data_IF_917021297193
#
_entry.id   IF_917021297193
#
_cell.length_a   1.000
_cell.length_b   1.000
_cell.length_c   1.000
_cell.angle_alpha   90.00
_cell.angle_beta   90.00
_cell.angle_gamma   90.00
#
_symmetry.space_group_name_H-M   'P 1'
#
loop_
_entity.id
_entity.type
_entity.pdbx_description
1 polymer ?
#
# COMPACT_ATOMS: atom_id res chain seq x y z
N UNK A 1 -37.75 74.56 19.30
CA UNK A 1 -37.08 73.60 17.80
C UNK A 1 -36.84 72.38 18.60
N UNK A 2 -38.02 71.26 17.41
CA UNK A 2 -37.25 70.14 17.34
C UNK A 2 -36.00 69.53 16.99
N UNK A 3 -35.49 68.43 17.23
CA UNK A 3 -34.63 68.10 15.97
C UNK A 3 -34.63 66.49 16.42
N UNK A 4 -34.91 65.53 15.57
CA UNK A 4 -35.29 64.69 15.87
C UNK A 4 -33.65 63.44 15.57
N UNK A 5 -33.61 62.28 15.97
CA UNK A 5 -33.08 61.13 16.20
C UNK A 5 -33.37 61.00 14.51
N UNK A 6 -31.55 60.28 13.91
CA UNK A 6 -31.35 59.99 12.55
C UNK A 6 -30.40 58.16 13.41
N UNK A 7 -30.76 56.84 13.81
CA UNK A 7 -30.15 55.60 14.31
C UNK A 7 -30.13 55.37 12.47
N UNK A 8 -28.85 55.01 12.56
CA UNK A 8 -28.30 54.04 11.51
C UNK A 8 -28.27 52.60 11.61
N UNK A 9 -28.47 51.83 11.44
CA UNK A 9 -28.11 50.40 11.62
C UNK A 9 -27.52 50.04 10.51
N UNK A 10 -25.86 49.53 11.05
CA UNK A 10 -25.37 48.41 9.43
C UNK A 10 -25.95 47.42 9.80
N UNK A 11 -26.61 46.59 8.89
CA UNK A 11 -26.57 45.25 8.62
C UNK A 11 -25.28 44.37 8.55
N UNK A 12 -25.95 43.44 9.46
CA UNK A 12 -24.41 42.07 9.38
C UNK A 12 -24.94 41.33 8.14
N UNK A 13 -24.29 41.56 6.92
CA UNK A 13 -24.37 40.36 6.01
C UNK A 13 -23.44 39.24 6.28
N UNK A 14 -24.54 38.11 7.38
CA UNK A 14 -23.62 36.77 7.62
C UNK A 14 -23.30 36.18 6.16
N UNK A 15 -22.39 35.86 5.56
CA UNK A 15 -21.96 35.08 4.62
C UNK A 15 -21.69 33.98 4.99
N UNK A 16 -22.96 33.15 5.20
CA UNK A 16 -23.16 31.46 5.34
C UNK A 16 -22.36 30.86 4.21
N UNK A 17 -21.07 30.79 4.41
CA UNK A 17 -20.75 29.72 3.46
C UNK A 17 -21.24 28.20 3.92
N UNK A 18 -21.78 27.86 3.07
CA UNK A 18 -22.36 26.85 2.83
C UNK A 18 -21.33 25.92 2.83
N UNK A 19 -20.94 25.00 3.51
CA UNK A 19 -20.35 23.94 3.38
C UNK A 19 -20.70 22.72 2.10
N UNK A 20 -20.17 22.54 1.38
CA UNK A 20 -20.67 21.72 0.53
C UNK A 20 -20.48 20.57 1.00
N UNK A 21 -21.42 19.49 0.95
CA UNK A 21 -20.56 18.75 1.64
C UNK A 21 -20.09 17.40 0.30
N UNK A 22 -18.85 17.36 0.72
CA UNK A 22 -18.25 16.69 -0.33
C UNK A 22 -18.87 15.36 -0.73
N UNK A 23 -19.01 15.52 -2.13
CA UNK A 23 -19.58 14.00 -2.83
C UNK A 23 -18.74 12.89 -2.34
N UNK A 24 -20.05 12.17 -1.98
CA UNK A 24 -19.51 10.61 -1.17
C UNK A 24 -18.16 9.81 -2.40
N UNK A 25 -17.53 9.82 -1.72
CA UNK A 25 -16.83 8.99 -2.47
C UNK A 25 -16.27 7.57 -2.34
N UNK A 26 -16.69 6.77 -3.44
CA UNK A 26 -17.09 5.46 -4.06
C UNK A 26 -16.32 4.57 -2.91
N UNK A 27 -16.85 3.95 -1.95
CA UNK A 27 -16.26 2.93 -1.13
C UNK A 27 -16.42 1.61 -1.57
N UNK A 28 -15.43 0.88 -1.59
CA UNK A 28 -15.21 -1.12 -2.07
C UNK A 28 -16.29 -2.04 -1.18
N UNK A 29 -17.18 -2.10 -1.37
CA UNK A 29 -18.16 -3.11 -0.88
C UNK A 29 -18.21 -4.76 -1.39
N UNK A 30 -17.17 -5.08 -2.63
CA UNK A 30 -17.31 -6.66 -3.18
C UNK A 30 -16.65 -7.17 -2.16
N UNK A 31 -16.90 -8.42 -2.76
CA UNK A 31 -16.25 -9.96 -2.21
C UNK A 31 -14.57 -9.38 -2.17
N UNK A 32 -13.86 -9.99 -1.25
CA UNK A 32 -12.29 -10.02 -1.07
C UNK A 32 -11.73 -10.20 -2.69
N UNK A 33 -11.30 -9.23 -3.46
CA UNK A 33 -10.40 -9.66 -4.24
C UNK A 33 -8.68 -9.61 -4.46
N UNK A 34 -8.28 -11.12 -5.12
CA UNK A 34 -6.74 -11.37 -4.63
C UNK A 34 -6.21 -11.03 -5.88
N UNK A 35 -4.66 -10.35 -6.06
CA UNK A 35 -3.67 -10.19 -7.08
C UNK A 35 -2.56 -11.11 -6.56
N UNK A 36 -2.23 -11.72 -7.62
CA UNK A 36 -0.98 -12.74 -7.30
C UNK A 36 0.41 -11.50 -7.59
N UNK A 37 1.40 -11.03 -6.48
CA UNK A 37 2.52 -10.70 -6.70
C UNK A 37 3.64 -11.29 -6.93
N UNK A 38 3.86 -12.09 -6.15
CA UNK A 38 5.11 -13.31 -6.62
C UNK A 38 4.95 -14.35 -6.51
N UNK A 39 5.65 -15.19 -7.34
CA UNK A 39 5.22 -16.89 -7.05
C UNK A 39 6.73 -17.04 -6.00
N UNK A 40 6.24 -18.15 -5.66
CA UNK A 40 7.18 -18.85 -4.72
C UNK A 40 8.66 -19.37 -5.24
N UNK A 41 9.86 -18.85 -4.73
CA UNK A 41 11.00 -19.41 -5.20
C UNK A 41 11.99 -19.98 -4.09
N UNK A 42 12.19 -20.94 -4.39
CA UNK A 42 12.71 -21.64 -3.42
C UNK A 42 14.21 -20.80 -2.93
N UNK A 43 15.20 -21.95 -2.26
CA UNK A 43 16.09 -21.26 -1.44
C UNK A 43 17.42 -21.68 -2.67
N UNK A 44 18.00 -20.69 -3.16
CA UNK A 44 19.21 -20.52 -3.78
C UNK A 44 20.10 -19.39 -3.48
N UNK A 45 21.53 -19.55 -4.11
CA UNK A 45 22.40 -18.70 -3.82
C UNK A 45 22.35 -18.12 -4.54
N UNK A 46 22.00 -16.41 -4.12
CA UNK A 46 22.76 -15.01 -4.74
C UNK A 46 23.51 -14.35 -5.69
N UNK A 47 24.36 -14.45 -4.35
CA UNK A 47 25.45 -14.31 -5.08
C UNK A 47 26.46 -14.53 -6.56
N UNK A 48 25.91 -15.53 -6.82
CA UNK A 48 26.41 -15.57 -8.52
C UNK A 48 25.30 -14.86 -9.72
N UNK A 49 24.21 -14.49 -8.75
CA UNK A 49 22.57 -13.85 -9.66
C UNK A 49 23.33 -12.81 -10.49
N UNK A 50 23.07 -13.13 -12.13
CA UNK A 50 23.58 -11.76 -12.74
C UNK A 50 22.10 -10.21 -12.53
N UNK A 51 21.08 -10.97 -12.19
CA UNK A 51 20.51 -9.44 -12.31
C UNK A 51 20.03 -9.16 -10.90
N UNK A 52 20.67 -7.85 -10.79
CA UNK A 52 20.52 -6.94 -9.49
C UNK A 52 19.75 -5.96 -9.34
N UNK A 53 19.49 -4.94 -8.40
CA UNK A 53 18.92 -3.70 -8.53
C UNK A 53 20.28 -2.74 -7.91
N UNK A 54 20.77 -2.58 -9.19
CA UNK A 54 21.87 -1.17 -8.63
C UNK A 54 21.48 0.00 -8.60
N UNK A 55 19.91 0.40 -8.78
CA UNK A 55 19.51 1.59 -8.58
C UNK A 55 19.38 1.90 -7.49
N UNK A 56 19.23 0.65 -6.31
CA UNK A 56 18.98 0.71 -4.70
C UNK A 56 20.52 0.48 -4.18
N UNK A 57 20.70 0.68 -2.81
CA UNK A 57 21.96 0.47 -1.93
C UNK A 57 20.49 0.42 -0.75
N UNK A 58 21.10 -1.21 0.07
CA UNK A 58 20.92 -1.50 1.77
C UNK A 58 22.20 -1.52 2.54
N UNK A 59 21.50 -0.88 3.51
CA UNK A 59 22.40 -0.67 4.41
C UNK A 59 22.91 -2.05 4.83
N UNK A 60 24.11 -2.34 5.29
CA UNK A 60 24.96 -3.66 5.89
C UNK A 60 26.22 -3.62 6.70
N UNK A 61 26.12 -3.99 7.32
CA UNK A 61 27.61 -4.06 8.20
C UNK A 61 28.31 -4.15 7.38
N UNK A 62 28.62 -5.60 7.01
CA UNK A 62 29.23 -6.05 5.61
C UNK A 62 29.15 -6.53 4.43
N UNK A 63 29.45 -6.60 3.20
CA UNK A 63 29.55 -6.92 2.18
C UNK A 63 28.94 -6.20 1.14
N UNK A 64 28.43 -6.25 0.01
CA UNK A 64 28.11 -5.62 -1.44
C UNK A 64 26.47 -5.15 -0.97
N UNK A 65 26.23 -3.77 -0.99
CA UNK A 65 25.05 -3.23 -0.33
C UNK A 65 24.01 -3.52 -1.63
N UNK A 66 24.33 -3.43 -2.56
CA UNK A 66 23.33 -4.05 -3.82
C UNK A 66 22.83 -5.32 -4.02
N UNK A 67 21.41 -5.25 -4.25
CA UNK A 67 20.38 -6.48 -3.68
C UNK A 67 20.56 -6.98 -5.12
N UNK A 68 20.61 -8.32 -4.87
CA UNK A 68 20.63 -9.53 -5.67
C UNK A 68 18.63 -9.50 -5.94
N UNK A 69 18.55 -9.74 -7.44
CA UNK A 69 16.98 -10.21 -7.72
C UNK A 69 16.91 -11.77 -7.40
N UNK A 70 15.92 -11.79 -6.65
CA UNK A 70 15.02 -13.37 -6.13
C UNK A 70 13.87 -13.40 -7.31
N UNK A 71 12.90 -12.66 -7.48
CA UNK A 71 11.58 -13.46 -8.20
C UNK A 71 11.13 -11.77 -8.15
N UNK A 72 10.62 -11.26 -9.66
CA UNK A 72 9.43 -10.22 -9.40
C UNK A 72 8.01 -10.78 -9.84
N UNK A 73 7.19 -9.90 -10.18
CA UNK A 73 5.98 -9.99 -10.76
C UNK A 73 5.18 -8.68 -10.42
N UNK A 74 3.77 -8.47 -10.95
CA UNK A 74 3.48 -7.47 -11.07
C UNK A 74 1.63 -7.77 -11.25
N UNK A 75 0.49 -6.91 -10.57
CA UNK A 75 -0.79 -6.68 -10.40
C UNK A 75 -1.30 -6.35 -11.54
N UNK A 76 -2.57 -6.43 -12.52
CA UNK A 76 -3.11 -6.15 -13.01
C UNK A 76 -3.47 -4.74 -12.76
N UNK A 77 -4.11 -4.03 -13.44
CA UNK A 77 -4.67 -2.18 -12.77
C UNK A 77 -5.62 -2.47 -11.89
N UNK A 78 -5.50 -2.01 -10.74
CA UNK A 78 -6.64 -1.91 -9.98
C UNK A 78 -7.11 -0.97 -9.20
N UNK A 79 -8.07 -0.84 -8.43
CA UNK A 79 -8.54 0.90 -7.91
C UNK A 79 -9.03 0.17 -6.23
N UNK A 80 -8.60 1.07 -5.14
CA UNK A 80 -8.76 0.35 -3.85
C UNK A 80 -10.09 0.81 -3.24
N UNK A 81 -10.51 2.32 -4.47
CA UNK A 81 -11.94 2.80 -4.24
C UNK A 81 -12.13 2.83 -2.48
N UNK A 82 -11.36 3.30 -1.54
CA UNK A 82 -11.24 3.57 -0.19
C UNK A 82 -11.28 1.83 0.73
N UNK A 83 -11.42 1.17 -0.04
CA UNK A 83 -11.09 -0.73 1.03
C UNK A 83 -9.59 -0.57 1.23
N UNK A 84 -9.60 -1.75 1.91
CA UNK A 84 -7.93 -2.04 2.50
C UNK A 84 -7.23 -3.08 1.66
N UNK A 85 -6.22 -2.85 1.54
CA UNK A 85 -5.03 -3.60 0.70
C UNK A 85 -4.23 -4.26 1.65
N UNK A 86 -4.16 -5.74 2.10
CA UNK A 86 -3.05 -6.21 2.35
C UNK A 86 -2.19 -7.50 2.03
N UNK A 87 -1.20 -7.60 2.41
CA UNK A 87 -0.06 -8.54 1.75
C UNK A 87 -0.55 -10.29 2.55
N UNK A 88 -0.61 -11.49 1.59
CA UNK A 88 -0.99 -12.72 2.15
C UNK A 88 -0.27 -13.98 1.37
N UNK A 89 0.06 -15.11 1.88
CA UNK A 89 0.48 -16.17 1.55
C UNK A 89 0.04 -16.53 0.27
N UNK A 90 -1.69 -16.27 0.06
CA UNK A 90 -2.25 -17.67 -0.75
C UNK A 90 -3.30 -16.61 -1.11
N UNK A 91 -4.00 -17.24 -2.47
CA UNK A 91 -5.42 -16.15 -2.58
C UNK A 91 -6.27 -16.36 -1.44
N UNK A 92 -6.89 -17.16 -1.13
CA UNK A 92 -7.91 -16.99 0.18
C UNK A 92 -7.64 -16.57 1.54
N UNK A 93 -6.29 -15.78 1.29
CA UNK A 93 -6.10 -14.89 1.98
C UNK A 93 -5.96 -15.69 3.92
N UNK A 94 -5.56 -16.77 3.94
CA UNK A 94 -5.62 -17.71 5.01
C UNK A 94 -4.20 -17.63 5.33
N UNK A 95 -3.45 -17.54 4.21
CA UNK A 95 -1.71 -17.80 4.56
C UNK A 95 -0.77 -17.14 4.86
N UNK A 96 0.11 -17.20 5.94
CA UNK A 96 0.99 -16.07 6.10
C UNK A 96 2.26 -15.99 4.82
N UNK A 97 3.62 -14.80 4.69
CA UNK A 97 4.52 -15.28 4.23
C UNK A 97 5.93 -14.77 4.56
N UNK A 98 6.93 -15.21 3.59
CA UNK A 98 8.50 -15.48 4.13
C UNK A 98 9.26 -14.45 3.05
N UNK A 99 9.68 -14.10 3.20
CA UNK A 99 11.09 -13.46 2.55
C UNK A 99 12.65 -13.09 2.88
N UNK A 100 13.70 -13.79 2.60
CA UNK A 100 15.13 -13.51 2.79
C UNK A 100 15.39 -12.57 3.12
N UNK A 101 15.62 -11.45 2.71
CA UNK A 101 15.60 -10.08 3.17
C UNK A 101 14.31 -9.19 3.01
N UNK A 102 14.47 -8.97 1.52
CA UNK A 102 12.68 -7.71 1.58
C UNK A 102 12.27 -8.14 0.31
N UNK A 103 11.08 -7.77 0.36
CA UNK A 103 10.11 -7.31 -0.88
C UNK A 103 10.47 -5.75 -0.90
N UNK A 104 10.51 -5.28 -2.34
CA UNK A 104 10.50 -3.93 -2.75
C UNK A 104 9.13 -3.72 -3.48
N UNK A 105 7.95 -2.85 -2.82
CA UNK A 105 7.15 -2.24 -3.79
C UNK A 105 6.78 -1.22 -4.63
N UNK A 106 6.56 -0.81 -5.82
CA UNK A 106 6.25 -0.08 -6.44
C UNK A 106 5.19 -0.01 -6.90
N UNK A 107 4.27 1.22 -6.46
CA UNK A 107 3.30 1.64 -6.80
C UNK A 107 3.21 2.11 -8.09
N UNK A 108 2.58 2.19 -9.55
CA UNK A 108 2.39 2.99 -10.63
C UNK A 108 0.79 3.25 -11.15
N UNK A 109 0.83 4.78 -10.88
CA UNK A 109 -0.30 4.77 -11.86
C UNK A 109 -0.63 4.48 -13.26
N UNK A 110 -1.65 4.70 -13.63
CA UNK A 110 -2.11 4.73 -15.11
C UNK A 110 -1.43 5.38 -16.30
N UNK A 111 -0.16 6.49 -15.88
CA UNK A 111 0.54 6.96 -17.14
C UNK A 111 1.94 6.44 -16.96
N UNK A 112 2.14 5.22 -15.82
CA UNK A 112 3.27 4.59 -15.39
C UNK A 112 4.71 5.16 -14.81
N UNK A 113 4.21 6.40 -14.22
CA UNK A 113 4.70 7.25 -12.98
C UNK A 113 4.56 6.39 -11.61
N UNK A 114 5.90 6.52 -10.74
CA UNK A 114 5.64 5.90 -9.71
C UNK A 114 5.16 6.62 -8.84
N UNK A 115 3.83 6.58 -7.69
CA UNK A 115 3.67 7.51 -6.80
C UNK A 115 3.61 6.67 -5.50
N UNK A 116 4.14 5.36 -5.20
CA UNK A 116 4.42 4.97 -3.96
C UNK A 116 5.91 3.97 -4.22
N UNK A 117 6.64 3.96 -3.09
CA UNK A 117 7.67 2.98 -2.75
C UNK A 117 7.92 2.77 -1.83
N UNK A 118 8.35 1.01 -0.82
CA UNK A 118 8.01 0.56 0.15
C UNK A 118 8.90 -0.64 -0.01
N UNK A 119 9.73 -1.19 1.30
CA UNK A 119 10.17 -1.76 1.50
C UNK A 119 10.08 -2.61 2.89
N UNK A 120 9.83 -4.04 2.61
CA UNK A 120 8.95 -5.06 3.88
C UNK A 120 9.73 -6.31 3.74
N UNK A 121 10.27 -6.55 5.02
CA UNK A 121 10.82 -7.55 5.34
C UNK A 121 12.24 -6.85 6.48
N UNK A 122 13.36 -7.83 6.45
CA UNK A 122 14.17 -7.98 6.69
C UNK A 122 15.52 -7.30 6.40
N UNK A 123 15.67 -5.82 6.70
CA UNK A 123 16.89 -4.68 6.27
C UNK A 123 16.74 -3.42 7.04
N UNK A 124 18.03 -2.89 7.04
CA UNK A 124 18.12 -2.08 8.34
C UNK A 124 17.84 -0.38 7.85
N UNK A 125 17.71 -0.23 5.99
CA UNK A 125 17.63 1.13 5.71
C UNK A 125 17.51 0.57 3.71
N UNK A 126 17.08 0.84 2.71
CA UNK A 126 17.19 0.45 1.37
C UNK A 126 16.74 2.16 0.51
N UNK A 127 17.77 2.57 -0.12
CA UNK A 127 18.02 4.04 -0.47
C UNK A 127 18.07 3.80 -1.83
N UNK A 128 17.53 4.66 -2.78
CA UNK A 128 17.60 4.75 -4.09
C UNK A 128 17.84 6.36 -4.76
N UNK A 129 19.05 6.50 -5.04
CA UNK A 129 20.06 7.75 -5.43
C UNK A 129 20.05 8.33 -3.17
N UNK A 130 19.33 9.45 -3.19
CA UNK A 130 18.77 10.12 -2.32
C UNK A 130 17.96 9.87 -1.33
N UNK A 131 16.94 9.42 -1.83
CA UNK A 131 15.89 9.03 -1.15
C UNK A 131 15.62 7.80 -0.64
N UNK A 132 15.43 7.65 0.92
CA UNK A 132 15.48 6.71 2.07
C UNK A 132 13.58 6.06 1.59
N UNK A 133 13.92 5.09 1.31
CA UNK A 133 12.36 4.00 1.07
C UNK A 133 12.05 3.93 2.00
N UNK A 134 10.83 3.90 2.78
CA UNK A 134 9.93 3.63 3.32
C UNK A 134 9.87 2.28 3.73
N UNK A 135 9.88 2.21 5.05
CA UNK A 135 9.59 0.57 5.58
C UNK A 135 8.55 0.50 6.06
N UNK A 136 7.66 -0.69 5.19
CA UNK A 136 6.32 -1.06 6.05
C UNK A 136 6.67 -2.75 7.00
N UNK A 137 5.99 -2.43 8.45
CA UNK A 137 6.33 -3.82 9.44
C UNK A 137 7.06 -3.68 10.06
N UNK A 138 7.63 -4.86 10.75
CA UNK A 138 7.97 -4.98 11.38
C UNK A 138 9.67 -6.09 10.70
N UNK A 139 10.76 -5.49 11.62
CA UNK A 139 11.70 -6.10 10.57
C UNK A 139 12.32 -7.74 10.74
N UNK A 140 11.55 -8.63 9.91
CA UNK A 140 11.61 -10.28 10.23
C UNK A 140 11.30 -10.49 8.66
N UNK A 141 11.68 -11.85 8.73
CA UNK A 141 11.82 -12.22 7.43
C UNK A 141 9.96 -13.05 7.06
N UNK A 142 9.32 -13.51 8.10
CA UNK A 142 7.76 -13.91 8.01
C UNK A 142 6.81 -12.88 8.63
N UNK A 143 6.01 -13.20 7.68
CA UNK A 143 4.65 -12.03 8.34
C UNK A 143 3.34 -13.11 8.36
N UNK A 144 2.53 -12.62 9.22
CA UNK A 144 1.10 -13.28 9.49
C UNK A 144 0.27 -12.74 7.85
N UNK A 145 -1.11 -13.70 7.61
CA UNK A 145 -1.87 -13.08 6.79
C UNK A 145 -2.56 -12.01 7.35
N UNK A 146 -2.52 -10.90 5.70
CA UNK A 146 -2.50 -9.39 6.08
C UNK A 146 -2.31 -8.86 7.39
N UNK A 147 -1.08 -9.22 7.82
CA UNK A 147 0.07 -8.52 8.88
C UNK A 147 0.18 -6.93 8.18
N UNK A 148 0.43 -7.28 7.08
CA UNK A 148 1.33 -6.02 6.67
C UNK A 148 -0.08 -5.27 5.23
N UNK A 149 -0.40 -3.80 6.13
CA UNK A 149 -1.41 -3.04 5.50
C UNK A 149 -0.36 -2.18 4.71
N UNK A 150 -0.70 -2.23 3.02
CA UNK A 150 -0.41 -1.12 2.28
C UNK A 150 -1.39 -0.52 1.78
N UNK A 151 -2.26 0.24 2.39
CA UNK A 151 -4.01 0.71 1.75
C UNK A 151 -3.25 2.53 1.81
N UNK A 152 -2.31 3.27 2.29
CA UNK A 152 -1.75 4.30 2.28
C UNK A 152 -0.82 4.45 1.38
N UNK A 153 0.07 3.71 1.05
CA UNK A 153 0.70 3.18 -0.28
C UNK A 153 0.16 3.57 -1.67
N UNK A 154 -0.79 3.20 -1.75
CA UNK A 154 -2.08 3.52 -2.93
C UNK A 154 -3.14 4.68 -2.98
N UNK A 155 -3.13 5.30 -3.92
CA UNK A 155 -4.38 6.56 -4.56
C UNK A 155 -5.63 5.56 -4.16
N UNK A 156 -5.98 6.75 -3.42
CA UNK A 156 -7.85 5.98 -2.83
C UNK A 156 -8.27 5.79 -3.86
N UNK A 157 -8.42 6.12 -5.04
CA UNK A 157 -9.68 5.92 -6.55
C UNK A 157 -8.95 6.11 -7.39
N UNK A 158 -7.73 6.45 -7.70
CA UNK A 158 -7.30 6.08 -8.96
C UNK A 158 -6.59 4.63 -9.06
N UNK A 159 -6.66 4.15 -10.37
CA UNK A 159 -6.26 2.86 -10.40
C UNK A 159 -4.57 2.33 -10.77
N UNK A 160 -4.18 1.38 -10.33
CA UNK A 160 -3.18 1.91 -10.03
C UNK A 160 -1.97 0.29 -10.27
N UNK A 161 -1.10 -0.03 -10.67
CA UNK A 161 -0.41 -1.26 -10.73
C UNK A 161 0.64 -1.65 -9.31
N UNK A 162 0.65 -2.63 -8.59
CA UNK A 162 1.67 -2.92 -8.02
C UNK A 162 2.99 -4.26 -8.45
N UNK A 163 4.18 -3.09 -8.68
CA UNK A 163 5.22 -4.09 -9.18
C UNK A 163 5.85 -4.76 -7.60
N UNK A 164 6.00 -6.24 -7.31
CA UNK A 164 6.68 -6.56 -6.27
C UNK A 164 7.83 -6.81 -6.70
N UNK A 165 9.09 -6.92 -5.80
CA UNK A 165 10.10 -7.91 -6.69
C UNK A 165 11.27 -7.76 -4.90
N UNK A 166 10.97 -9.57 -5.02
CA UNK A 166 11.87 -10.14 -4.00
C UNK A 166 13.29 -10.01 -4.20
N UNK A 167 13.99 -9.45 -3.11
CA UNK A 167 15.77 -8.64 -2.89
C UNK A 167 16.02 -9.73 -2.06
N UNK A 168 17.25 -9.57 -2.10
CA UNK A 168 18.46 -10.44 -1.03
C UNK A 168 19.67 -9.76 -1.15
N UNK A 169 20.66 -9.56 -0.02
CA UNK A 169 21.80 -9.37 0.14
C UNK A 169 22.35 -9.87 0.70
N UNK A 170 23.04 -10.97 -0.30
CA UNK A 170 23.81 -12.00 -0.38
C UNK A 170 23.56 -12.99 0.60
N UNK A 171 24.40 -14.41 0.28
CA UNK A 171 24.12 -15.83 0.68
C UNK A 171 22.80 -16.20 -0.12
N UNK A 172 21.92 -17.11 0.59
CA UNK A 172 20.59 -17.26 -0.09
C UNK A 172 19.40 -16.94 0.13
N UNK A 173 18.86 -16.66 -0.85
CA UNK A 173 17.76 -15.68 -1.15
C UNK A 173 16.46 -16.49 -1.70
N UNK A 174 14.88 -16.36 -0.75
CA UNK A 174 13.83 -16.82 -1.11
C UNK A 174 12.86 -16.29 -1.18
N UNK A 175 11.66 -16.52 -1.43
CA UNK A 175 10.57 -15.90 -1.15
C UNK A 175 9.56 -16.68 -1.54
N UNK A 176 7.97 -16.95 -0.37
CA UNK A 176 7.20 -17.84 -0.99
C UNK A 176 6.19 -16.66 -1.61
N UNK A 177 4.86 -17.67 -2.32
CA UNK A 177 3.59 -17.06 -2.81
C UNK A 177 3.57 -15.60 -1.97
N UNK A 178 3.44 -14.84 -2.73
CA UNK A 178 2.53 -13.37 -2.20
C UNK A 178 1.48 -12.59 -2.56
N UNK A 179 0.24 -12.46 -2.34
CA UNK A 179 -0.80 -11.69 -3.17
C UNK A 179 -0.96 -10.48 -2.22
N UNK A 180 -1.35 -9.65 -3.08
CA UNK A 180 -1.84 -8.29 -2.70
C UNK A 180 -3.73 -9.08 -2.58
N UNK A 181 -4.29 -8.74 -1.23
CA UNK A 181 -5.93 -8.76 -1.33
C UNK A 181 -6.53 -7.31 -0.79
N UNK A 182 -7.03 -6.82 -1.72
CA UNK A 182 -8.42 -5.42 -1.60
C UNK A 182 -9.76 -6.25 -0.81
N UNK A 183 -10.05 -5.94 0.20
CA UNK A 183 -10.96 -6.14 0.70
C UNK A 183 -12.12 -5.16 1.07
N UNK A 184 -13.11 -4.91 1.65
CA UNK A 184 -14.34 -3.60 2.06
C UNK A 184 -13.65 -2.86 3.65
N UNK A 185 -13.60 -1.99 3.56
CA UNK A 185 -13.16 -1.54 4.60
C UNK A 185 -13.56 -2.07 5.76
N UNK A 186 -12.91 -2.17 7.21
CA UNK A 186 -13.54 -2.67 8.59
C UNK A 186 -14.10 -1.77 8.83
N UNK A 187 -15.61 -2.50 9.26
CA UNK A 187 -17.18 -1.30 9.22
C UNK A 187 -18.12 -1.57 9.03
N UNK A 188 -17.66 -1.88 6.94
CA UNK A 188 -18.36 -1.73 6.27
C UNK A 188 -19.48 -3.10 5.99
N UNK A 189 -19.55 -3.79 6.38
CA UNK A 189 -20.09 -4.94 6.38
C UNK A 189 -21.45 -5.36 7.57
N UNK A 190 -21.72 -4.30 8.18
CA UNK A 190 -22.47 -4.35 9.60
C UNK A 190 -24.03 -3.60 8.77
N UNK A 191 -24.30 -3.09 7.69
CA UNK A 191 -25.28 -2.17 7.48
C UNK A 191 -26.33 -2.90 6.91
N UNK A 192 -26.43 -4.23 6.14
CA UNK A 192 -27.58 -4.40 5.33
C UNK A 192 -28.09 -5.51 6.56
N UNK A 193 -28.13 -6.27 7.21
CA UNK A 193 -28.80 -7.23 7.73
C UNK A 193 -30.19 -6.78 9.22
N UNK A 194 -30.25 -5.32 9.27
CA UNK A 194 -30.78 -4.82 10.38
C UNK A 194 -31.96 -4.08 10.15
N UNK A 195 -32.15 -3.95 8.66
CA UNK A 195 -33.12 -3.09 8.38
C UNK A 195 -34.18 -4.16 8.23
N UNK A 196 -34.25 -5.73 8.07
CA UNK A 196 -34.86 -6.54 7.71
C UNK A 196 -35.81 -7.40 8.66
N UNK A 197 -35.55 -6.64 9.93
CA UNK A 197 -35.79 -7.71 11.36
C UNK A 197 -36.76 -6.72 11.94
N UNK A 198 -37.42 -5.26 11.33
CA UNK A 198 -38.10 -5.17 11.62
C UNK A 198 -39.94 -4.62 11.28
N UNK A 199 -40.08 -5.51 10.27
CA UNK A 199 -41.31 -5.67 9.46
C UNK A 199 -42.48 -6.68 10.04
#
# INVERSE_FOLDING_TARGET
MRRALLSSAIGLLALCCARNPGAARPTYSGAPKAFKLLNETPEAETVTRQEKRTDLLVTVENGEPVPAVIAMGQTTAFSRQGGTVRLYGDEAGNAGWSVDNFVLLEVTDTQGRVVGRAAVGFQQGVTRGAEQLDSLGQMKFGFGPGEVDISHLLPADEPVTIKATALDVGGVGRVTDLYVILSAPEGAAGVQDEELRDR
#
